data_IF_702208533365
#
_entry.id   IF_702208533365
#
_cell.length_a   1.000
_cell.length_b   1.000
_cell.length_c   1.000
_cell.angle_alpha   90.00
_cell.angle_beta   90.00
_cell.angle_gamma   90.00
#
_symmetry.space_group_name_H-M   'P 1'
#
loop_
_entity.id
_entity.type
_entity.pdbx_description
1 polymer ?
#
# COMPACT_ATOMS: atom_id res chain seq x y z
N UNK A 1 2.50 -7.09 7.44
CA UNK A 1 1.69 -8.06 8.32
C UNK A 1 2.33 -9.19 8.68
N UNK A 2 3.19 -10.07 7.50
CA UNK A 2 4.03 -10.84 8.21
C UNK A 2 5.50 -10.68 9.15
N UNK A 3 5.96 -9.52 9.36
CA UNK A 3 6.84 -8.86 10.13
C UNK A 3 6.70 -8.81 11.10
N UNK A 4 5.19 -8.38 11.33
CA UNK A 4 4.45 -7.72 12.90
C UNK A 4 4.46 -9.42 13.54
N UNK A 5 3.70 -9.72 12.52
CA UNK A 5 3.38 -11.99 13.46
C UNK A 5 5.03 -12.46 13.68
N UNK A 6 5.81 -11.79 12.58
CA UNK A 6 7.29 -12.61 12.98
C UNK A 6 7.88 -11.79 14.52
N UNK A 7 8.02 -10.53 14.90
CA UNK A 7 8.32 -10.05 15.67
C UNK A 7 7.42 -9.85 17.07
N UNK A 8 5.93 -10.76 16.74
CA UNK A 8 5.01 -10.90 17.71
C UNK A 8 4.61 -9.06 18.54
N UNK A 9 4.45 -8.21 17.47
CA UNK A 9 4.13 -7.39 17.58
C UNK A 9 2.61 -6.88 17.10
N UNK A 10 1.79 -5.97 17.70
CA UNK A 10 0.41 -5.44 17.38
C UNK A 10 0.87 -4.37 16.09
N UNK A 11 0.15 -4.62 15.30
CA UNK A 11 0.61 -3.78 13.75
C UNK A 11 -0.99 -2.74 13.39
N UNK A 12 -1.09 -1.33 13.68
CA UNK A 12 -1.93 -0.49 13.47
C UNK A 12 -1.10 0.60 12.22
N UNK A 13 -2.45 -0.24 11.11
CA UNK A 13 -2.04 0.46 10.21
C UNK A 13 -3.30 1.56 9.56
N UNK A 14 -2.52 2.55 9.13
CA UNK A 14 -3.58 4.14 8.81
C UNK A 14 -3.56 3.69 7.52
N UNK A 15 -4.45 3.97 6.99
CA UNK A 15 -4.04 4.39 5.19
C UNK A 15 -3.97 5.73 4.99
N UNK A 16 -3.04 6.80 4.38
CA UNK A 16 -2.97 7.97 4.17
C UNK A 16 -3.93 8.34 3.15
N UNK A 17 -4.19 9.60 3.32
CA UNK A 17 -5.78 10.06 2.16
C UNK A 17 -5.14 11.72 2.61
N UNK A 18 -5.77 12.25 1.62
CA UNK A 18 -5.89 14.06 1.96
C UNK A 18 -6.53 14.40 3.08
N UNK A 19 -7.45 13.91 2.99
CA UNK A 19 -8.65 13.93 4.16
C UNK A 19 -8.26 13.95 5.82
N UNK A 20 -7.09 12.97 5.70
CA UNK A 20 -6.64 12.60 7.18
C UNK A 20 -5.72 13.86 7.93
N UNK A 21 -6.24 14.00 8.54
CA UNK A 21 -5.82 15.22 9.70
C UNK A 21 -4.13 14.78 10.66
N UNK A 22 -3.92 15.52 11.25
CA UNK A 22 -3.19 15.60 12.41
C UNK A 22 -3.76 14.89 13.63
N UNK A 23 -4.97 15.57 14.10
CA UNK A 23 -5.75 15.35 14.82
C UNK A 23 -6.38 13.71 15.47
N UNK A 24 -7.11 13.22 13.59
CA UNK A 24 -7.18 12.00 13.63
C UNK A 24 -6.49 10.80 14.33
N UNK A 25 -4.84 11.32 13.81
CA UNK A 25 -3.52 10.41 13.80
C UNK A 25 -3.49 10.69 15.49
N UNK A 26 -3.33 11.43 16.27
CA UNK A 26 -2.63 11.71 17.28
C UNK A 26 -3.88 11.55 18.83
N UNK A 27 -5.06 12.24 17.78
CA UNK A 27 -6.36 11.66 18.69
C UNK A 27 -6.95 13.30 19.24
N UNK A 28 -8.21 12.97 19.70
CA UNK A 28 -9.25 14.17 19.98
C UNK A 28 -10.52 13.73 21.18
N UNK A 29 -11.08 15.01 21.00
CA UNK A 29 -11.77 14.49 22.41
C UNK A 29 -13.27 14.85 21.86
N UNK A 30 -13.93 14.03 22.22
CA UNK A 30 -15.20 13.19 21.90
C UNK A 30 -16.46 13.83 22.86
N UNK A 31 -17.88 14.00 22.58
CA UNK A 31 -18.68 14.17 23.53
C UNK A 31 -19.13 12.79 23.64
N UNK A 32 -19.22 11.82 25.05
CA UNK A 32 -20.45 10.74 25.10
C UNK A 32 -21.43 10.94 26.19
N UNK A 33 -22.56 10.84 25.85
CA UNK A 33 -23.40 10.88 26.82
C UNK A 33 -23.51 12.65 27.57
N UNK A 34 -22.84 13.44 27.47
CA UNK A 34 -22.55 14.55 28.20
C UNK A 34 -21.47 14.80 28.37
N UNK A 35 -20.36 13.94 28.01
CA UNK A 35 -18.84 14.03 28.74
C UNK A 35 -18.19 14.43 27.76
N UNK A 36 -17.38 14.98 28.34
CA UNK A 36 -15.87 15.05 26.86
C UNK A 36 -14.92 14.13 27.44
N UNK A 37 -14.66 13.28 26.77
CA UNK A 37 -13.63 11.84 26.87
C UNK A 37 -13.10 12.14 25.61
N UNK A 38 -11.20 11.84 26.01
CA UNK A 38 -10.26 11.90 25.06
C UNK A 38 -10.57 10.03 24.60
N UNK A 39 -10.06 10.41 23.41
CA UNK A 39 -9.83 9.51 22.58
C UNK A 39 -8.48 9.03 21.94
N UNK A 40 -7.55 8.51 22.02
CA UNK A 40 -6.12 8.35 21.58
C UNK A 40 -6.59 7.76 20.17
N UNK A 41 -5.80 8.50 18.93
CA UNK A 41 -5.27 8.15 17.54
C UNK A 41 -4.94 6.59 17.47
N UNK A 42 -4.59 6.24 16.02
CA UNK A 42 -3.53 5.47 15.96
C UNK A 42 -2.19 5.14 16.61
N UNK A 43 -1.51 6.81 16.28
CA UNK A 43 -0.10 6.83 16.64
C UNK A 43 -0.41 6.76 17.95
N UNK A 44 -0.66 7.71 18.74
CA UNK A 44 -0.64 7.88 19.95
C UNK A 44 -0.93 6.29 20.79
N UNK A 45 -1.82 5.36 20.29
CA UNK A 45 -2.07 4.14 20.73
C UNK A 45 -0.52 3.09 20.64
N UNK A 46 -0.24 3.74 19.27
CA UNK A 46 0.83 2.67 18.68
C UNK A 46 2.35 3.24 19.84
N UNK A 47 2.48 4.00 20.19
CA UNK A 47 3.40 4.79 20.96
C UNK A 47 3.28 3.88 21.86
N UNK A 48 1.96 4.17 22.70
CA UNK A 48 1.46 3.96 24.00
C UNK A 48 2.15 2.12 24.03
N UNK A 49 1.58 1.33 23.50
CA UNK A 49 1.61 0.02 22.86
C UNK A 49 2.91 -0.47 22.65
N UNK A 50 3.74 0.33 22.32
CA UNK A 50 5.21 -0.45 21.72
C UNK A 50 4.44 -1.07 20.56
N UNK A 51 3.45 -0.76 19.35
CA UNK A 51 3.12 -1.22 18.11
C UNK A 51 3.81 -0.78 16.90
N UNK A 52 3.73 -1.46 16.06
CA UNK A 52 4.12 -1.40 14.79
C UNK A 52 2.97 -0.15 13.97
N UNK A 53 3.30 1.28 14.15
CA UNK A 53 2.67 2.09 13.64
C UNK A 53 3.28 1.71 11.67
N UNK A 54 2.26 1.49 10.99
CA UNK A 54 2.59 1.13 9.50
C UNK A 54 1.15 2.38 8.38
N UNK A 55 2.13 3.27 8.33
CA UNK A 55 1.67 4.72 7.07
C UNK A 55 1.36 4.06 5.85
N UNK A 56 0.41 3.84 5.22
CA UNK A 56 0.33 3.15 4.29
C UNK A 56 0.04 4.39 3.22
N UNK A 57 1.20 4.62 2.07
CA UNK A 57 1.04 5.84 0.88
C UNK A 57 0.83 7.01 1.92
N UNK A 58 2.14 7.26 2.50
CA UNK A 58 2.47 8.59 3.20
C UNK A 58 2.35 9.48 2.60
N UNK A 59 2.54 9.24 1.28
CA UNK A 59 2.92 10.45 0.31
C UNK A 59 1.59 11.55 -0.15
N UNK A 60 0.55 10.50 0.16
CA UNK A 60 -1.29 11.20 -0.30
C UNK A 60 -1.59 11.85 1.20
N UNK A 61 -0.53 11.84 2.44
CA UNK A 61 -1.17 12.62 3.51
C UNK A 61 -0.62 14.12 3.39
N UNK A 62 -1.57 14.76 3.94
CA UNK A 62 -1.16 16.19 4.02
C UNK A 62 -0.11 16.50 4.79
N UNK A 63 0.24 17.44 4.55
CA UNK A 63 2.28 18.19 4.71
C UNK A 63 1.79 17.70 6.47
N UNK A 64 0.98 18.78 7.29
CA UNK A 64 0.63 18.15 9.09
C UNK A 64 0.36 16.83 9.34
N UNK A 65 0.67 16.17 9.12
CA UNK A 65 0.42 14.57 8.84
C UNK A 65 1.87 13.92 8.95
N UNK A 66 2.73 14.13 8.26
CA UNK A 66 4.00 14.18 7.39
C UNK A 66 5.19 14.89 8.84
N UNK A 67 4.89 16.02 9.14
CA UNK A 67 5.54 16.69 9.64
C UNK A 67 4.74 16.22 11.83
N UNK A 68 3.91 15.80 12.24
CA UNK A 68 3.46 15.79 13.15
C UNK A 68 4.22 14.41 13.38
N UNK A 69 4.72 13.29 12.95
CA UNK A 69 5.33 12.33 13.07
C UNK A 69 7.07 11.98 13.11
N UNK A 70 7.21 13.38 12.45
CA UNK A 70 9.35 13.73 13.05
C UNK A 70 9.64 13.39 13.90
N UNK A 71 8.88 13.89 15.29
CA UNK A 71 9.55 13.89 16.53
C UNK A 71 9.82 12.08 17.08
N UNK A 72 8.74 10.83 16.23
CA UNK A 72 9.19 9.49 16.62
C UNK A 72 10.58 8.94 15.71
N UNK A 73 10.61 9.76 14.81
CA UNK A 73 12.14 9.53 14.03
C UNK A 73 13.26 10.05 14.62
N UNK A 74 13.17 11.07 15.60
CA UNK A 74 13.94 11.69 16.19
C UNK A 74 14.78 11.10 17.43
N UNK A 75 15.91 10.80 17.80
CA UNK A 75 17.04 10.15 19.01
C UNK A 75 15.92 10.37 20.04
N UNK A 76 14.98 10.85 20.66
CA UNK A 76 14.60 11.48 21.49
C UNK A 76 13.31 10.34 21.56
N UNK A 77 12.28 10.31 20.48
CA UNK A 77 11.08 9.95 20.09
C UNK A 77 9.93 9.78 21.19
N UNK A 78 9.86 11.56 21.06
CA UNK A 78 9.24 11.99 21.67
C UNK A 78 8.04 12.64 21.30
N UNK A 79 6.65 12.64 21.75
CA UNK A 79 5.41 12.69 20.77
C UNK A 79 4.56 13.54 21.54
N UNK A 80 4.37 15.42 21.71
CA UNK A 80 3.45 15.69 22.33
C UNK A 80 2.21 15.94 21.41
N UNK A 81 1.27 16.03 22.61
CA UNK A 81 -0.64 16.00 22.17
C UNK A 81 -0.61 16.99 22.35
N UNK A 82 -0.50 18.66 21.77
CA UNK A 82 -1.25 19.51 22.12
C UNK A 82 -2.08 19.78 22.56
N UNK A 83 -3.67 18.96 22.37
CA UNK A 83 -4.51 19.27 22.53
C UNK A 83 -5.15 18.43 24.09
N UNK A 84 -4.54 17.60 24.82
CA UNK A 84 -4.46 16.99 25.92
C UNK A 84 -2.99 17.51 27.03
N UNK A 85 -2.20 18.21 26.37
CA UNK A 85 -1.17 18.82 26.85
C UNK A 85 -0.50 17.68 27.83
N UNK A 86 -0.32 16.59 27.09
CA UNK A 86 0.46 15.29 27.11
C UNK A 86 1.46 14.78 26.25
N UNK A 87 2.66 14.43 26.99
CA UNK A 87 3.91 14.04 26.13
C UNK A 87 4.02 12.73 26.24
N UNK A 88 4.29 11.95 25.13
CA UNK A 88 4.63 10.33 24.99
C UNK A 88 5.98 10.11 24.83
N UNK A 89 6.45 9.11 25.36
CA UNK A 89 7.87 8.60 24.94
C UNK A 89 7.73 7.50 24.23
N UNK A 90 7.66 7.48 23.18
CA UNK A 90 8.02 5.78 22.37
C UNK A 90 8.61 4.62 22.80
N UNK A 91 8.29 3.67 23.47
CA UNK A 91 8.61 2.64 23.42
C UNK A 91 10.05 1.75 22.75
N UNK A 92 10.81 1.02 23.46
CA UNK A 92 11.66 0.42 22.77
C UNK A 92 11.03 -0.84 21.37
N UNK A 93 9.85 -0.98 21.84
CA UNK A 93 9.08 -1.61 20.59
C UNK A 93 9.03 -1.32 19.64
N UNK A 94 8.10 0.25 20.07
CA UNK A 94 7.52 0.84 18.66
C UNK A 94 8.51 1.14 17.53
N UNK A 95 8.08 0.74 16.49
CA UNK A 95 8.43 1.28 15.44
C UNK A 95 7.63 1.85 14.06
N UNK A 96 7.69 2.61 13.33
CA UNK A 96 7.19 3.55 12.53
C UNK A 96 8.00 2.95 11.05
N UNK A 97 7.08 1.83 10.28
CA UNK A 97 6.90 2.15 8.79
C UNK A 97 5.98 2.62 8.08
N UNK A 98 6.50 3.19 7.01
CA UNK A 98 5.97 4.02 5.84
C UNK A 98 6.31 3.34 4.28
N UNK A 99 4.82 3.21 3.74
CA UNK A 99 4.87 3.15 2.57
C UNK A 99 4.64 4.06 1.42
N UNK A 100 5.06 4.05 0.21
CA UNK A 100 4.94 5.13 -1.09
C UNK A 100 5.23 4.58 -2.16
N UNK A 101 4.34 4.89 -3.08
CA UNK A 101 5.20 3.93 -4.78
C UNK A 101 5.28 5.29 -5.53
N UNK A 102 6.71 4.92 -5.70
CA UNK A 102 7.86 6.00 -6.19
C UNK A 102 7.49 6.24 -7.62
N UNK A 103 7.38 7.33 -8.56
CA UNK A 103 7.12 7.98 -9.75
C UNK A 103 5.15 7.83 -10.61
N UNK A 104 4.34 7.24 -8.94
CA UNK A 104 2.99 7.34 -9.22
C UNK A 104 2.79 8.91 -9.65
N UNK A 105 2.75 9.90 -9.51
CA UNK A 105 2.52 10.71 -9.69
C UNK A 105 3.66 11.38 -9.98
N UNK A 106 3.33 12.01 -11.44
CA UNK A 106 4.27 13.13 -12.23
C UNK A 106 3.73 14.26 -11.58
N UNK A 107 3.69 15.11 -10.26
CA UNK A 107 3.55 15.54 -9.76
C UNK A 107 4.09 16.64 -7.93
N UNK A 108 3.20 17.44 -7.87
CA UNK A 108 3.82 18.16 -6.52
C UNK A 108 3.60 17.07 -5.04
N UNK A 109 3.43 15.88 -4.95
CA UNK A 109 3.21 14.73 -3.76
C UNK A 109 4.14 13.90 -3.86
N UNK A 110 5.53 14.00 -3.82
CA UNK A 110 6.49 13.55 -3.63
C UNK A 110 6.83 13.74 -2.02
N UNK A 111 7.22 12.36 -1.50
CA UNK A 111 7.84 12.63 0.03
C UNK A 111 9.18 13.97 -0.46
N UNK A 112 9.10 14.59 0.74
CA UNK A 112 9.95 15.73 1.03
C UNK A 112 11.45 15.07 1.57
N UNK A 113 13.18 15.41 0.94
CA UNK A 113 14.34 14.59 1.00
C UNK A 113 14.12 14.98 3.03
N UNK A 114 14.07 16.06 3.43
CA UNK A 114 13.60 15.61 5.04
C UNK A 114 12.79 15.05 5.33
N UNK A 115 11.93 14.32 4.88
CA UNK A 115 11.16 13.07 5.56
C UNK A 115 11.70 11.89 5.19
N UNK A 116 12.33 11.67 3.89
CA UNK A 116 13.01 10.57 3.15
C UNK A 116 14.43 10.43 4.17
N UNK A 117 15.32 11.38 4.35
CA UNK A 117 16.37 10.70 5.44
C UNK A 117 16.23 10.77 6.85
N UNK A 118 14.83 10.52 6.94
CA UNK A 118 14.90 10.02 8.49
C UNK A 118 14.28 8.13 8.79
N UNK A 119 14.55 7.91 7.47
CA UNK A 119 14.29 6.54 7.10
C UNK A 119 15.03 5.21 6.55
N UNK A 120 15.44 4.27 7.32
CA UNK A 120 15.80 3.47 5.95
C UNK A 120 14.95 2.48 4.99
N UNK A 121 15.39 2.57 3.51
CA UNK A 121 14.62 2.37 2.61
C UNK A 121 14.82 0.48 1.98
N UNK A 122 13.74 0.07 1.79
CA UNK A 122 13.81 -1.17 1.22
C UNK A 122 13.15 -0.94 -0.29
N UNK A 123 13.24 -1.05 -0.96
CA UNK A 123 12.38 -0.65 -2.70
C UNK A 123 12.07 -2.50 -3.18
N UNK A 124 11.06 -2.59 -3.39
CA UNK A 124 10.01 -3.73 -3.73
C UNK A 124 9.63 -3.55 -5.44
N UNK A 125 9.81 -4.31 -6.12
CA UNK A 125 9.50 -4.42 -7.68
C UNK A 125 8.98 -5.82 -7.36
N UNK A 126 7.88 -5.82 -8.82
CA UNK A 126 7.45 -6.93 -9.10
C UNK A 126 8.40 -8.52 -9.09
N UNK A 127 8.09 -9.64 -8.25
CA UNK A 127 8.46 -10.61 -8.23
C UNK A 127 9.69 -11.55 -9.61
N UNK A 128 10.24 -12.57 -9.19
CA UNK A 128 10.76 -12.93 -9.97
C UNK A 128 9.60 -13.67 -10.93
N UNK A 129 9.94 -14.13 -11.99
CA UNK A 129 8.86 -15.37 -12.45
C UNK A 129 8.11 -16.87 -11.75
N UNK A 130 9.34 -17.36 -11.52
CA UNK A 130 8.62 -18.79 -10.76
C UNK A 130 8.33 -18.37 -9.39
N UNK A 131 9.14 -17.19 -8.28
CA UNK A 131 8.52 -16.87 -7.29
C UNK A 131 6.73 -15.80 -7.65
N UNK A 132 6.64 -15.13 -8.73
CA UNK A 132 5.62 -14.78 -8.94
C UNK A 132 4.13 -15.65 -9.33
N UNK A 133 4.85 -16.52 -10.02
CA UNK A 133 3.70 -18.00 -10.40
C UNK A 133 3.50 -19.00 -9.05
N UNK A 134 4.13 -18.85 -8.41
CA UNK A 134 4.43 -19.76 -6.63
C UNK A 134 3.10 -18.60 -5.93
N UNK A 135 3.18 -16.83 -5.58
CA UNK A 135 2.19 -16.25 -5.00
C UNK A 135 0.88 -16.52 -5.72
N UNK A 136 0.78 -16.43 -6.81
CA UNK A 136 -0.71 -17.12 -7.98
C UNK A 136 -1.00 -18.12 -6.99
N UNK A 137 -0.75 -19.37 -7.35
CA UNK A 137 -0.73 -20.71 -7.08
C UNK A 137 -1.38 -20.94 -5.80
N UNK A 138 -0.56 -20.08 -4.59
CA UNK A 138 -0.80 -20.21 -3.02
C UNK A 138 -1.86 -19.29 -2.97
N UNK A 139 -2.07 -18.46 -3.19
CA UNK A 139 -2.89 -17.53 -3.47
C UNK A 139 -4.34 -17.93 -3.87
N UNK A 140 -4.63 -18.55 -4.70
CA UNK A 140 -5.50 -18.35 -5.67
C UNK A 140 -6.38 -20.25 -5.43
N UNK A 141 -5.16 -21.45 -5.86
CA UNK A 141 -5.56 -22.59 -6.07
C UNK A 141 -5.38 -22.87 -7.16
N UNK A 142 -5.23 -21.83 -8.32
CA UNK A 142 -4.92 -22.39 -9.87
C UNK A 142 -4.00 -22.69 -10.16
N UNK A 143 -4.21 -23.61 -11.55
CA UNK A 143 -3.07 -24.58 -11.97
C UNK A 143 -2.11 -23.83 -12.23
N UNK A 144 -0.62 -24.38 -12.11
CA UNK A 144 0.83 -23.88 -11.83
C UNK A 144 0.97 -23.20 -13.72
N UNK A 145 0.41 -24.05 -14.33
CA UNK A 145 0.36 -23.69 -15.90
C UNK A 145 -0.37 -22.37 -16.06
N UNK A 146 -1.38 -21.97 -15.65
CA UNK A 146 -2.82 -20.94 -15.35
C UNK A 146 -1.22 -19.69 -14.71
N UNK A 147 -0.45 -20.09 -14.08
CA UNK A 147 -0.21 -18.69 -13.32
C UNK A 147 1.23 -18.43 -14.11
N UNK A 148 2.01 -19.51 -14.43
CA UNK A 148 2.82 -18.93 -15.51
C UNK A 148 2.81 -18.29 -16.94
N UNK A 149 1.40 -18.73 -17.19
CA UNK A 149 0.86 -17.96 -17.97
C UNK A 149 0.24 -16.12 -18.05
N UNK A 150 -0.29 -16.51 -16.83
CA UNK A 150 -1.00 -15.23 -16.39
C UNK A 150 0.84 -13.91 -15.99
N UNK A 151 2.04 -14.52 -15.26
CA UNK A 151 3.45 -14.55 -14.92
C UNK A 151 3.43 -13.54 -16.17
N UNK A 152 3.51 -14.70 -17.48
CA UNK A 152 3.83 -14.04 -18.39
C UNK A 152 3.44 -12.75 -19.29
N UNK A 153 2.26 -13.21 -19.38
CA UNK A 153 1.07 -11.84 -19.89
C UNK A 153 1.63 -10.89 -18.92
N UNK A 154 1.76 -10.57 -17.78
CA UNK A 154 2.05 -9.61 -16.58
C UNK A 154 3.62 -9.23 -16.87
N UNK A 155 4.52 -9.79 -17.23
CA UNK A 155 5.97 -9.57 -18.07
C UNK A 155 5.50 -8.27 -19.31
N UNK A 156 4.77 -9.24 -20.01
CA UNK A 156 4.80 -8.38 -21.48
C UNK A 156 3.95 -7.25 -20.97
N UNK A 157 2.91 -6.87 -20.49
CA UNK A 157 2.51 -5.87 -20.24
C UNK A 157 3.23 -4.58 -19.40
N UNK A 158 3.90 -5.09 -18.61
CA UNK A 158 4.93 -4.18 -17.78
C UNK A 158 6.14 -3.35 -18.72
N UNK A 159 6.32 -4.43 -19.47
CA UNK A 159 7.22 -3.80 -20.64
C UNK A 159 6.90 -3.00 -21.87
N UNK A 160 5.64 -2.86 -22.10
CA UNK A 160 4.90 -1.96 -22.79
C UNK A 160 4.92 -0.27 -21.99
N UNK A 161 5.91 -0.09 -22.16
CA UNK A 161 6.19 1.37 -22.03
C UNK A 161 5.60 2.70 -22.54
N UNK A 162 5.37 2.34 -23.93
CA UNK A 162 5.36 3.28 -24.97
C UNK A 162 3.66 3.08 -25.12
N UNK A 163 3.07 2.79 -24.44
CA UNK A 163 1.30 2.35 -24.41
C UNK A 163 0.40 3.85 -23.62
N UNK A 164 1.67 4.52 -22.99
CA UNK A 164 1.65 5.53 -22.10
C UNK A 164 0.58 5.18 -20.92
N UNK A 165 0.19 3.55 -20.69
CA UNK A 165 -0.08 3.40 -19.51
C UNK A 165 -0.11 4.35 -18.12
N UNK A 166 -0.82 4.70 -17.18
CA UNK A 166 -0.87 5.47 -15.76
C UNK A 166 -0.35 4.49 -14.89
N UNK A 167 -0.40 2.94 -15.17
CA UNK A 167 -0.05 2.10 -13.79
C UNK A 167 0.39 0.76 -15.01
N UNK A 168 1.14 -0.16 -14.38
CA UNK A 168 2.13 -1.39 -14.49
C UNK A 168 0.98 -2.43 -14.46
N UNK A 169 0.72 -3.75 -14.73
CA UNK A 169 -0.17 -4.48 -14.61
C UNK A 169 0.73 -5.15 -13.24
N UNK A 170 0.13 -4.89 -12.29
CA UNK A 170 0.41 -5.60 -10.78
C UNK A 170 -0.10 -6.71 -10.77
N UNK A 171 0.85 -7.45 -9.70
CA UNK A 171 0.84 -9.18 -9.08
C UNK A 171 -0.82 -9.12 -8.70
N UNK A 172 -1.24 -7.95 -8.33
CA UNK A 172 -2.70 -8.17 -7.50
C UNK A 172 -3.77 -8.43 -8.76
N UNK A 173 -3.72 -7.66 -10.16
CA UNK A 173 -3.82 -7.86 -11.29
C UNK A 173 -4.18 -9.59 -11.64
N UNK A 174 -2.82 -10.14 -11.92
CA UNK A 174 -2.86 -11.22 -11.70
C UNK A 174 -3.87 -12.25 -10.84
N UNK A 175 -3.86 -11.91 -9.94
CA UNK A 175 -4.11 -13.08 -8.69
C UNK A 175 -5.44 -12.65 -8.99
N UNK A 176 -6.23 -11.68 -9.22
CA UNK A 176 -7.86 -11.25 -9.60
C UNK A 176 -8.22 -12.11 -10.92
N UNK A 177 -7.27 -12.13 -12.11
CA UNK A 177 -7.52 -12.55 -13.22
C UNK A 177 -7.39 -14.79 -12.78
N UNK A 178 -6.43 -14.69 -12.40
CA UNK A 178 -6.08 -16.08 -11.54
C UNK A 178 -7.63 -16.54 -10.67
N UNK A 179 -8.34 -15.86 -9.69
CA UNK A 179 -8.87 -16.34 -9.26
C UNK A 179 -10.57 -16.58 -10.24
N UNK A 180 -10.58 -15.52 -10.89
CA UNK A 180 -11.34 -15.32 -12.20
C UNK A 180 -11.18 -16.96 -12.60
N UNK A 181 -10.49 -17.10 -13.05
CA UNK A 181 -10.31 -17.92 -14.09
C UNK A 181 -10.91 -19.40 -13.25
N UNK A 182 -10.25 -19.38 -12.51
CA UNK A 182 -10.16 -20.54 -10.79
C UNK A 182 -11.62 -20.95 -11.19
N UNK A 183 -12.55 -19.77 -11.13
CA UNK A 183 -14.05 -20.15 -10.84
C UNK A 183 -14.70 -20.18 -12.08
N UNK A 184 -14.42 -20.87 -12.98
CA UNK A 184 -14.72 -21.68 -14.67
C UNK A 184 -14.79 -20.50 -15.52
N UNK A 185 -14.36 -19.58 -15.18
CA UNK A 185 -14.66 -18.05 -16.21
C UNK A 185 -13.32 -18.30 -17.62
N UNK A 186 -13.62 -18.46 -18.73
CA UNK A 186 -12.63 -18.52 -19.46
C UNK A 186 -11.25 -17.29 -18.96
N UNK A 187 -10.58 -17.87 -20.10
CA UNK A 187 -9.09 -17.29 -19.69
C UNK A 187 -9.06 -16.22 -20.37
N UNK A 188 -9.42 -15.62 -21.39
CA UNK A 188 -9.39 -14.33 -22.24
C UNK A 188 -10.22 -13.33 -21.45
N UNK A 189 -11.36 -13.52 -21.24
CA UNK A 189 -12.52 -13.32 -19.90
C UNK A 189 -12.16 -12.84 -19.29
N UNK A 190 -11.18 -13.39 -18.09
CA UNK A 190 -10.85 -13.14 -17.00
C UNK A 190 -9.60 -12.51 -17.53
N UNK A 191 -9.16 -12.29 -17.81
CA UNK A 191 -7.96 -11.40 -18.26
C UNK A 191 -8.26 -10.08 -18.76
N UNK A 192 -9.10 -10.54 -19.63
CA UNK A 192 -9.90 -8.90 -19.83
C UNK A 192 -10.47 -7.82 -18.94
N UNK A 193 -11.68 -8.67 -17.73
CA UNK A 193 -11.95 -7.59 -16.78
C UNK A 193 -10.97 -7.50 -15.50
N UNK A 194 -10.11 -8.65 -15.30
CA UNK A 194 -9.37 -8.25 -14.32
C UNK A 194 -7.92 -7.62 -14.37
N UNK A 195 -7.59 -7.52 -15.65
CA UNK A 195 -6.18 -6.79 -15.80
C UNK A 195 -6.55 -6.03 -17.23
N UNK A 196 -7.08 -5.96 -18.19
CA UNK A 196 -7.10 -5.15 -19.14
C UNK A 196 -8.00 -3.65 -19.12
N UNK A 197 -9.33 -3.76 -18.63
CA UNK A 197 -9.94 -2.83 -18.04
C UNK A 197 -9.89 -2.12 -16.89
N UNK A 198 -9.06 -2.56 -16.13
CA UNK A 198 -8.83 -1.83 -14.64
C UNK A 198 -6.93 -0.62 -15.27
N UNK A 199 -6.85 -1.28 -16.63
CA UNK A 199 -5.41 -0.72 -16.82
C UNK A 199 -5.28 0.78 -17.33
N UNK A 200 -6.34 0.97 -17.89
CA UNK A 200 -6.79 2.28 -19.05
C UNK A 200 -8.52 2.73 -19.59
N UNK A 201 -9.16 3.01 -19.42
CA UNK A 201 -10.14 3.22 -19.76
C UNK A 201 -10.16 4.03 -21.94
N UNK A 202 -9.17 4.31 -22.28
CA UNK A 202 -8.61 4.58 -23.55
C UNK A 202 -8.98 3.35 -24.86
N UNK A 203 -10.02 3.53 -25.54
CA UNK A 203 -10.02 2.21 -26.42
C UNK A 203 -9.46 1.64 -27.05
N UNK A 204 -7.99 2.67 -27.82
CA UNK A 204 -6.76 2.26 -28.76
C UNK A 204 -5.93 1.74 -27.55
N UNK A 205 -5.98 1.86 -26.76
CA UNK A 205 -5.34 0.88 -25.43
C UNK A 205 -6.10 -0.07 -25.03
N UNK A 206 -6.90 -0.17 -24.59
CA UNK A 206 -7.83 -1.53 -24.39
C UNK A 206 -7.95 -2.41 -25.59
N UNK A 207 -8.03 -2.09 -26.73
CA UNK A 207 -8.16 -2.64 -27.96
C UNK A 207 -6.35 -3.34 -27.97
N UNK A 208 -5.55 -2.62 -27.94
CA UNK A 208 -4.13 -2.92 -27.71
C UNK A 208 -3.62 -4.01 -26.72
N UNK A 209 -4.47 -3.96 -25.75
CA UNK A 209 -3.46 -4.69 -24.70
C UNK A 209 -4.63 -5.94 -24.85
N UNK A 210 -6.09 -6.35 -24.98
CA UNK A 210 -7.18 -6.96 -25.25
C UNK A 210 -6.19 -7.84 -26.40
N UNK A 211 -5.55 -7.71 -27.62
CA UNK A 211 -4.84 -8.78 -28.57
C UNK A 211 -3.37 -9.03 -28.04
N UNK A 212 -2.74 -8.23 -27.06
CA UNK A 212 -1.57 -8.91 -26.20
C UNK A 212 -2.12 -10.63 -25.43
N UNK A 213 -3.55 -9.89 -24.48
CA UNK A 213 -4.58 -10.99 -23.78
C UNK A 213 -4.38 -12.21 -25.35
N UNK A 214 -4.78 -12.16 -25.94
CA UNK A 214 -5.62 -13.13 -27.03
C UNK A 214 -4.75 -13.82 -27.93
N UNK A 215 -2.71 -13.64 -27.77
CA UNK A 215 -2.01 -14.22 -27.68
C UNK A 215 -1.24 -14.73 -26.92
N UNK A 216 -2.08 -15.04 -25.60
CA UNK A 216 -1.06 -15.34 -24.55
C UNK A 216 -2.23 -16.57 -24.37
N UNK A 217 -3.62 -16.59 -24.29
CA UNK A 217 -4.61 -17.56 -24.51
C UNK A 217 -5.38 -17.86 -25.48
#
# INVERSE_FOLDING_TARGET
EHMAARLQRPLITVPCHDDTSAADLLGRWLVKGGDTVWQDGPVSRAVREGAILYLDEIAEARPDVVVAIHPLTDHRRHLFIDRRGEELSATREFMLVVSFNPGYQRGWKELKPSTRQRFVAASFDYPAPDLEASILTNETGCDSKVALRLVKLGNKLRELDELGLAERASTRLLVDAARLIKSGMPSRLACNAAIVEPLSDDAEVLEALGEVVALAF
#
